data_IF_251926923905
#
_entry.id   IF_251926923905
#
_cell.length_a   1.000
_cell.length_b   1.000
_cell.length_c   1.000
_cell.angle_alpha   90.00
_cell.angle_beta   90.00
_cell.angle_gamma   90.00
#
_symmetry.space_group_name_H-M   'P 1'
#
loop_
_entity.id
_entity.type
_entity.pdbx_description
1 polymer ?
#
# COMPACT_ATOMS: atom_id res chain seq x y z
N UNK A 1 6.43 7.41 -14.01
CA UNK A 1 6.06 8.36 -12.98
C UNK A 1 5.69 7.25 -12.00
N UNK A 2 6.00 7.46 -10.77
CA UNK A 2 5.36 6.36 -9.37
C UNK A 2 4.25 7.01 -8.89
N UNK A 3 2.99 6.06 -8.58
CA UNK A 3 1.61 6.25 -8.02
C UNK A 3 1.70 7.33 -6.97
N UNK A 4 0.53 8.83 -7.17
CA UNK A 4 0.84 9.65 -5.89
C UNK A 4 0.33 8.44 -5.23
N UNK A 5 1.16 8.53 -4.00
CA UNK A 5 1.48 8.31 -2.70
C UNK A 5 0.18 9.05 -1.29
N UNK A 6 -0.81 8.56 -1.59
CA UNK A 6 -2.24 8.60 -0.33
C UNK A 6 -1.91 7.44 0.77
N UNK A 7 -2.45 7.75 1.61
CA UNK A 7 -2.66 7.19 2.98
C UNK A 7 -3.29 5.82 2.47
N UNK A 8 -4.13 5.73 1.86
CA UNK A 8 -4.96 4.16 1.18
C UNK A 8 -3.91 3.40 0.39
N UNK A 9 -2.78 4.41 -0.13
CA UNK A 9 -2.57 3.52 -0.93
C UNK A 9 -1.23 3.08 -0.06
N UNK A 10 -0.83 3.68 0.77
CA UNK A 10 0.54 3.21 1.48
C UNK A 10 -0.21 1.63 2.30
N UNK A 11 -1.60 1.93 2.55
CA UNK A 11 -2.08 0.70 3.35
C UNK A 11 -2.49 -0.45 2.60
N UNK A 12 -2.53 0.07 0.87
CA UNK A 12 -2.11 -1.52 0.56
C UNK A 12 -0.82 -1.83 0.11
N UNK A 13 -0.03 -1.01 0.02
CA UNK A 13 1.78 -1.23 -0.26
C UNK A 13 2.33 -2.03 1.42
N UNK A 14 1.94 -1.94 1.88
CA UNK A 14 2.03 -2.47 3.50
C UNK A 14 2.02 -3.49 3.46
N UNK A 15 0.49 -3.99 3.16
CA UNK A 15 0.12 -5.67 3.42
C UNK A 15 0.26 -6.59 2.26
N UNK A 16 0.75 -5.86 1.44
CA UNK A 16 1.76 -6.73 0.46
C UNK A 16 2.94 -6.87 -0.05
N UNK A 17 3.78 -5.98 0.75
CA UNK A 17 5.38 -6.12 1.52
C UNK A 17 4.91 -6.85 2.36
N UNK A 18 4.01 -6.98 3.59
CA UNK A 18 4.08 -8.10 4.75
C UNK A 18 4.25 -9.46 3.94
N UNK A 19 3.38 -9.35 2.95
CA UNK A 19 3.06 -11.15 2.44
C UNK A 19 4.26 -11.36 1.51
N UNK A 20 4.86 -10.16 0.81
CA UNK A 20 6.14 -10.64 -0.38
C UNK A 20 7.26 -10.84 0.60
N UNK A 21 7.34 -9.97 1.76
CA UNK A 21 8.49 -10.56 2.61
C UNK A 21 8.73 -11.81 3.22
N UNK A 22 7.42 -12.14 3.57
CA UNK A 22 7.05 -13.96 3.87
C UNK A 22 7.76 -14.93 3.13
N UNK A 23 6.82 -14.56 1.49
CA UNK A 23 7.21 -15.32 0.57
C UNK A 23 7.10 -14.86 -0.63
N UNK A 24 7.45 -14.23 -1.56
CA UNK A 24 7.47 -13.50 -3.11
C UNK A 24 6.51 -14.17 -3.56
N UNK A 25 6.26 -15.49 -3.68
CA UNK A 25 5.45 -16.65 -4.12
C UNK A 25 3.81 -16.29 -4.12
N UNK A 26 3.34 -15.92 -3.23
CA UNK A 26 1.84 -15.71 -2.52
C UNK A 26 1.41 -14.42 -3.38
N UNK A 27 0.46 -15.20 -3.57
CA UNK A 27 -0.47 -13.78 -4.38
C UNK A 27 -1.84 -13.44 -3.44
N UNK A 28 -1.91 -12.19 -3.19
CA UNK A 28 -3.40 -12.18 -2.39
C UNK A 28 -4.93 -11.86 -3.18
N UNK A 29 -5.98 -12.63 -2.83
CA UNK A 29 -7.28 -12.02 -4.10
C UNK A 29 -7.63 -10.68 -2.93
N UNK A 30 -8.56 -10.17 -4.37
CA UNK A 30 -9.10 -8.22 -3.60
C UNK A 30 -9.46 -8.39 -2.25
N UNK A 31 -10.19 -9.61 -1.84
CA UNK A 31 -10.79 -9.23 -0.93
C UNK A 31 -10.40 -9.76 0.50
N UNK A 32 -9.16 -10.50 0.12
CA UNK A 32 -7.95 -10.63 1.30
C UNK A 32 -7.59 -8.99 1.57
N UNK A 33 -6.85 -8.66 0.17
CA UNK A 33 -5.82 -7.08 1.00
C UNK A 33 -7.32 -5.86 1.32
N UNK A 34 -8.70 -5.91 0.73
CA UNK A 34 -9.28 -5.23 1.95
C UNK A 34 -9.72 -5.51 3.16
N UNK A 35 -9.78 -6.98 3.38
CA UNK A 35 -9.45 -7.34 5.09
C UNK A 35 -8.37 -6.92 6.02
N UNK A 36 -6.97 -7.04 4.83
CA UNK A 36 -5.69 -6.43 5.55
C UNK A 36 -5.63 -5.16 5.88
N UNK A 37 -6.37 -4.47 5.27
CA UNK A 37 -6.27 -3.09 5.15
C UNK A 37 -7.54 -2.19 6.06
N UNK A 38 -8.66 -2.84 6.05
CA UNK A 38 -9.84 -2.42 6.23
C UNK A 38 -10.95 -1.22 5.52
N UNK A 39 -9.84 -1.53 4.10
CA UNK A 39 -10.43 -0.72 3.35
C UNK A 39 -11.25 -1.40 2.28
N UNK A 40 -12.62 -0.60 1.77
CA UNK A 40 -13.94 -1.10 1.54
C UNK A 40 -13.37 -0.91 -0.29
N UNK A 41 -14.04 -2.15 -1.06
CA UNK A 41 -13.82 -2.65 -1.91
C UNK A 41 -13.78 -1.34 -2.89
N UNK A 42 -14.59 -0.36 -3.09
CA UNK A 42 -14.76 0.57 -3.61
C UNK A 42 -13.36 1.56 -3.53
N UNK A 43 -12.47 1.39 -2.59
CA UNK A 43 -11.33 2.39 -2.18
C UNK A 43 -10.25 0.62 -3.21
N UNK A 44 -10.01 -0.08 -2.84
CA UNK A 44 -9.16 -1.08 -2.55
C UNK A 44 -8.94 -1.36 -4.20
N UNK A 45 -10.07 -1.27 -5.31
CA UNK A 45 -9.76 -1.85 -6.40
C UNK A 45 -9.11 -1.06 -6.94
N UNK A 46 -9.50 0.18 -6.93
CA UNK A 46 -8.99 1.45 -7.85
C UNK A 46 -7.51 1.85 -7.38
N UNK A 47 -7.30 1.02 -6.33
CA UNK A 47 -5.89 1.59 -5.95
C UNK A 47 -5.11 0.54 -6.80
N UNK A 48 -5.26 -0.97 -6.66
CA UNK A 48 -5.10 -2.09 -7.25
C UNK A 48 -4.81 -1.62 -8.82
N UNK A 49 -5.59 -1.48 -9.41
CA UNK A 49 -5.44 -0.99 -11.14
C UNK A 49 -4.01 -0.05 -10.75
N UNK A 50 -4.64 1.35 -10.22
CA UNK A 50 -3.65 2.17 -10.39
C UNK A 50 -1.86 1.82 -10.02
N UNK A 51 -1.91 0.21 -9.07
CA UNK A 51 -0.53 -0.19 -8.92
C UNK A 51 -0.07 -1.13 -10.44
N UNK A 52 -1.27 -1.67 -10.83
CA UNK A 52 -1.35 -2.63 -12.03
C UNK A 52 -0.58 -1.73 -13.04
N UNK A 53 -0.80 -1.09 -13.55
CA UNK A 53 -0.74 0.28 -14.74
C UNK A 53 0.40 0.89 -14.56
N UNK A 54 0.91 0.79 -13.33
CA UNK A 54 2.78 1.48 -12.86
C UNK A 54 3.56 0.29 -13.04
N UNK A 55 3.26 -1.22 -13.17
CA UNK A 55 3.87 -2.28 -13.34
C UNK A 55 4.29 -2.95 -12.10
N UNK A 56 3.83 -1.92 -10.93
CA UNK A 56 4.14 -2.69 -9.16
C UNK A 56 3.49 -4.10 -9.27
N UNK A 57 2.39 -4.49 -9.52
CA UNK A 57 1.97 -5.38 -9.14
C UNK A 57 1.83 -6.56 -10.76
N UNK A 58 1.58 -7.67 -10.76
CA UNK A 58 1.03 -8.29 -11.31
C UNK A 58 -0.43 -9.29 -11.21
N UNK A 59 -1.11 -9.68 -12.05
CA UNK A 59 -2.73 -10.17 -11.58
C UNK A 59 -2.77 -11.67 -12.43
N UNK A 60 -3.57 -12.45 -11.48
CA UNK A 60 -3.64 -13.79 -12.32
C UNK A 60 -5.10 -13.81 -12.06
N UNK A 61 -5.59 -14.33 -12.88
CA UNK A 61 -7.46 -15.18 -12.79
C UNK A 61 -7.11 -16.64 -11.75
N UNK A 62 -7.64 -17.09 -10.99
CA UNK A 62 -8.15 -18.10 -10.18
C UNK A 62 -8.17 -19.25 -12.30
N UNK A 63 -7.52 -20.36 -11.75
CA UNK A 63 -7.80 -21.49 -13.03
C UNK A 63 -8.73 -22.08 -12.65
N UNK A 64 -9.92 -21.65 -12.53
CA UNK A 64 -11.21 -23.16 -11.75
C UNK A 64 -12.93 -22.62 -12.61
N UNK A 65 -13.23 -23.52 -12.80
CA UNK A 65 -14.33 -23.55 -13.50
C UNK A 65 -15.70 -22.44 -12.47
N UNK A 66 -16.40 -21.55 -12.44
CA UNK A 66 -17.20 -20.64 -11.59
C UNK A 66 -18.29 -21.83 -11.28
N UNK A 67 -18.58 -22.22 -12.22
CA UNK A 67 -19.67 -23.26 -12.24
C UNK A 67 -19.96 -24.65 -11.00
N UNK A 68 -18.59 -25.32 -11.41
CA UNK A 68 -18.07 -26.50 -10.54
C UNK A 68 -17.34 -25.69 -9.33
N UNK A 69 -17.20 -24.80 -9.11
CA UNK A 69 -17.14 -23.94 -7.37
C UNK A 69 -18.45 -23.15 -6.94
N UNK A 70 -19.27 -22.99 -7.58
CA UNK A 70 -20.39 -22.03 -7.25
C UNK A 70 -20.14 -20.43 -7.00
N UNK A 71 -19.30 -19.60 -7.56
CA UNK A 71 -18.65 -18.53 -7.33
C UNK A 71 -18.31 -18.09 -8.33
N UNK A 72 -17.98 -17.10 -8.43
CA UNK A 72 -16.91 -16.60 -9.14
C UNK A 72 -15.35 -16.42 -9.14
N UNK A 73 -14.87 -16.48 -10.48
CA UNK A 73 -13.52 -16.62 -9.89
C UNK A 73 -12.64 -15.34 -9.14
N UNK A 74 -11.55 -15.77 -8.31
CA UNK A 74 -11.00 -14.47 -7.83
C UNK A 74 -9.36 -14.19 -8.79
N UNK A 75 -9.56 -12.84 -8.79
CA UNK A 75 -8.43 -12.11 -9.23
C UNK A 75 -7.36 -12.01 -8.29
N UNK A 76 -6.39 -12.57 -8.03
CA UNK A 76 -4.84 -12.16 -7.18
C UNK A 76 -4.45 -11.38 -7.86
N UNK A 77 -3.18 -11.04 -6.58
CA UNK A 77 -2.47 -9.76 -7.07
C UNK A 77 -1.16 -10.18 -6.22
N UNK A 78 -0.07 -9.99 -6.91
CA UNK A 78 1.04 -10.16 -6.51
C UNK A 78 1.69 -9.04 -6.90
N UNK A 79 3.11 -8.49 -5.88
CA UNK A 79 4.11 -7.65 -6.35
C UNK A 79 5.11 -8.21 -7.03
N UNK A 80 5.72 -7.20 -8.66
CA UNK A 80 6.67 -7.78 -9.38
C UNK A 80 7.75 -7.27 -8.26
N UNK A 81 8.97 -8.03 -8.89
CA UNK A 81 10.24 -7.58 -8.21
C UNK A 81 10.80 -6.23 -7.87
N UNK A 82 10.39 -5.59 -9.55
CA UNK A 82 10.80 -4.03 -9.62
C UNK A 82 9.42 -3.09 -8.30
N UNK A 83 8.42 -3.76 -8.26
CA UNK A 83 7.59 -3.77 -7.66
C UNK A 83 7.50 -3.34 -5.80
N UNK A 84 7.87 -4.73 -6.01
CA UNK A 84 8.42 -4.65 -4.05
C UNK A 84 9.30 -3.38 -3.82
N UNK A 85 10.68 -3.52 -5.00
CA UNK A 85 11.64 -2.12 -4.09
C UNK A 85 11.04 -1.05 -4.71
N UNK A 86 10.15 -0.71 -5.36
CA UNK A 86 9.82 0.68 -5.67
C UNK A 86 8.84 0.84 -4.46
N UNK A 87 7.98 -0.25 -3.70
CA UNK A 87 7.34 -0.16 -2.72
C UNK A 87 8.04 0.57 -1.80
N UNK A 88 9.35 -0.43 -0.84
CA UNK A 88 9.93 0.04 -0.16
C UNK A 88 10.58 1.13 0.14
N UNK A 89 10.97 1.49 -0.83
CA UNK A 89 11.56 2.95 -1.33
C UNK A 89 10.54 4.14 -1.32
N UNK A 90 9.40 4.23 -1.63
CA UNK A 90 8.49 5.29 -1.42
C UNK A 90 7.38 4.91 0.14
N UNK A 91 7.34 4.39 0.39
CA UNK A 91 7.29 3.85 1.70
C UNK A 91 8.43 4.86 3.01
N UNK A 92 9.46 4.15 2.57
CA UNK A 92 10.85 4.99 3.14
C UNK A 92 10.81 6.62 3.29
N UNK A 93 10.27 6.91 1.85
CA UNK A 93 10.44 8.42 1.60
C UNK A 93 8.95 8.97 2.16
N UNK A 94 7.98 8.56 2.73
CA UNK A 94 6.91 9.16 3.09
C UNK A 94 7.07 9.17 4.86
N UNK A 95 8.02 8.43 5.38
CA UNK A 95 7.86 8.33 6.83
C UNK A 95 8.99 9.19 6.97
N UNK A 96 10.08 9.62 6.21
CA UNK A 96 11.11 10.60 6.17
C UNK A 96 10.26 11.45 6.36
N UNK A 97 9.61 11.98 5.33
CA UNK A 97 8.87 13.20 5.42
C UNK A 97 7.78 13.65 6.23
N UNK A 98 7.07 12.28 7.07
CA UNK A 98 6.23 12.86 8.00
C UNK A 98 7.34 13.21 9.52
N UNK A 99 8.33 12.57 9.59
CA UNK A 99 9.89 12.61 10.48
C UNK A 99 10.20 14.39 10.57
N UNK A 100 10.64 14.42 9.75
CA UNK A 100 10.86 15.71 8.75
C UNK A 100 10.07 17.28 9.51
N UNK A 101 8.32 16.91 8.96
CA UNK A 101 7.56 17.97 9.59
C UNK A 101 7.22 17.84 10.88
N UNK A 102 7.15 16.32 11.35
CA UNK A 102 7.08 16.22 12.90
C UNK A 102 8.14 17.32 13.93
N UNK A 103 9.59 17.15 13.47
CA UNK A 103 10.73 18.12 13.92
C UNK A 103 10.50 19.04 13.30
N UNK A 104 10.16 19.86 12.26
CA UNK A 104 10.27 21.40 12.48
C UNK A 104 8.78 21.71 12.91
N UNK A 105 7.67 21.14 13.27
CA UNK A 105 6.94 21.82 13.93
C UNK A 105 7.03 21.64 15.11
N UNK A 106 8.04 20.66 15.54
CA UNK A 106 8.21 20.50 17.43
C UNK A 106 9.48 21.77 17.78
N UNK A 107 10.40 21.94 16.90
CA UNK A 107 10.74 23.24 16.62
C UNK A 107 10.22 24.34 16.89
N UNK A 108 9.07 24.53 15.98
CA UNK A 108 8.02 25.74 16.08
C UNK A 108 7.47 26.11 17.29
N UNK A 109 6.96 25.01 17.92
CA UNK A 109 6.81 25.06 19.41
C UNK A 109 7.39 25.40 20.51
N UNK A 110 8.66 25.13 20.57
CA UNK A 110 9.74 25.62 21.56
C UNK A 110 10.58 26.60 21.39
N UNK A 111 10.08 27.04 20.22
CA UNK A 111 10.49 28.64 19.34
C UNK A 111 8.91 29.77 20.55
N UNK A 112 7.86 29.37 20.67
CA UNK A 112 6.86 30.19 20.65
C UNK A 112 6.78 29.82 22.61
N UNK A 113 7.04 28.70 23.04
CA UNK A 113 7.60 28.61 24.53
C UNK A 113 8.23 29.35 25.01
N UNK A 114 10.09 29.76 24.47
CA UNK A 114 10.10 30.74 25.25
C UNK A 114 9.93 32.47 24.89
N UNK A 115 9.21 32.68 24.75
CA UNK A 115 8.47 33.95 24.80
C UNK A 115 7.77 34.31 25.76
N UNK A 116 7.43 33.40 26.72
CA UNK A 116 6.98 33.66 28.03
C UNK A 116 7.36 33.84 29.29
N UNK A 117 8.13 34.37 29.35
CA UNK A 117 8.77 34.79 30.94
C UNK A 117 9.69 35.91 30.75
N UNK A 118 8.32 37.19 31.02
CA UNK A 118 9.30 38.00 31.19
C UNK A 118 7.99 39.61 31.89
#
# INVERSE_FOLDING_TARGET
MAPRMTTTVRLVLEALLRVWDDDPTVALYGLEITARTGLLPGTTYPILQRLLDHGWLTDEWENLDPRAAARPRRRYYRLTEDGASQARKALQDVSARSDARRLAWARGLDAVAGHETA
#
